data_IF_277720506310
#
_entry.id   IF_277720506310
#
_cell.length_a   1.000
_cell.length_b   1.000
_cell.length_c   1.000
_cell.angle_alpha   90.00
_cell.angle_beta   90.00
_cell.angle_gamma   90.00
#
_symmetry.space_group_name_H-M   'P 1'
#
loop_
_entity.id
_entity.type
_entity.pdbx_description
1 polymer ?
#
# COMPACT_ATOMS: atom_id res chain seq x y z
N UNK A 1 -12.47 -1.22 -16.15
CA UNK A 1 -11.55 -0.90 -16.02
C UNK A 1 -10.67 -1.85 -16.05
N UNK A 2 -9.85 -2.81 -16.55
CA UNK A 2 -8.74 -3.67 -16.41
C UNK A 2 -7.27 -2.80 -16.28
N UNK A 3 -6.87 -3.32 -15.19
CA UNK A 3 -5.15 -2.92 -15.04
C UNK A 3 -4.77 -1.96 -14.22
N UNK A 4 -5.46 -1.57 -13.41
CA UNK A 4 -4.90 -0.52 -12.73
C UNK A 4 -3.45 -1.12 -11.62
N UNK A 5 -2.24 -0.99 -12.49
CA UNK A 5 -0.97 -1.28 -12.16
C UNK A 5 -0.15 -0.42 -10.86
N UNK A 6 -0.25 -0.83 -9.26
CA UNK A 6 0.65 -0.21 -8.12
C UNK A 6 1.88 -0.67 -8.14
N UNK A 7 3.19 -0.06 -8.45
CA UNK A 7 4.40 -0.97 -7.85
C UNK A 7 4.60 -0.50 -6.70
N UNK A 8 4.65 -1.07 -5.91
CA UNK A 8 4.99 -1.13 -3.89
C UNK A 8 6.47 -2.09 -3.97
N UNK A 9 6.96 -1.32 -3.03
CA UNK A 9 8.15 -1.81 -2.36
C UNK A 9 8.09 -2.02 -0.81
N UNK A 10 8.17 -3.23 -1.08
CA UNK A 10 7.79 -4.13 0.18
C UNK A 10 8.62 -4.13 1.45
N UNK A 11 7.99 -3.25 2.35
CA UNK A 11 8.52 -3.09 4.02
C UNK A 11 9.93 -1.77 3.63
N UNK A 12 10.01 -0.90 2.43
CA UNK A 12 10.71 0.49 1.96
C UNK A 12 9.49 1.27 2.89
N UNK A 13 9.74 2.13 3.34
CA UNK A 13 8.82 3.08 4.50
C UNK A 13 9.80 4.17 4.80
N UNK A 14 11.27 4.41 4.20
CA UNK A 14 11.94 5.28 4.06
C UNK A 14 13.26 5.47 2.89
N UNK A 15 13.88 4.34 2.54
CA UNK A 15 14.62 3.97 1.30
C UNK A 15 13.79 3.14 0.54
N UNK A 16 13.77 3.76 -1.27
CA UNK A 16 13.86 2.63 -1.62
C UNK A 16 14.41 1.35 -2.02
N UNK A 17 14.42 0.19 -2.16
CA UNK A 17 15.24 -1.29 -2.27
C UNK A 17 14.16 -2.09 -3.64
N UNK A 18 14.96 -1.46 -5.29
CA UNK A 18 14.36 -2.23 -6.26
C UNK A 18 14.08 -3.75 -6.23
N UNK A 19 15.00 -4.24 -4.99
CA UNK A 19 14.93 -5.72 -5.37
C UNK A 19 13.30 -6.09 -4.45
N UNK A 20 13.09 -5.20 -3.44
CA UNK A 20 11.79 -4.95 -3.39
C UNK A 20 10.12 -5.22 -3.72
N UNK A 21 10.97 -4.60 -5.17
CA UNK A 21 9.67 -3.99 -6.50
C UNK A 21 8.62 -5.51 -6.48
N UNK A 22 7.11 -4.74 -5.91
CA UNK A 22 6.09 -5.60 -6.51
C UNK A 22 5.09 -4.74 -7.11
N UNK A 23 4.55 -5.42 -8.36
CA UNK A 23 3.43 -4.62 -8.84
C UNK A 23 1.98 -5.47 -8.65
N UNK A 24 1.09 -4.89 -8.16
CA UNK A 24 -0.18 -4.77 -7.99
C UNK A 24 -1.09 -4.70 -8.80
N UNK A 25 -2.02 -6.23 -9.29
CA UNK A 25 -3.27 -5.26 -10.17
C UNK A 25 -4.30 -5.21 -9.37
N UNK A 26 -4.81 -4.08 -9.53
CA UNK A 26 -6.66 -4.13 -8.73
C UNK A 26 -7.77 -3.97 -9.81
N UNK A 27 -8.45 -4.82 -9.24
CA UNK A 27 -9.54 -4.79 -10.51
C UNK A 27 -10.45 -3.64 -9.78
N UNK A 28 -11.64 -3.10 -10.32
CA UNK A 28 -12.88 -2.20 -9.90
C UNK A 28 -13.19 -3.20 -8.47
N UNK A 29 -13.20 -2.43 -7.49
CA UNK A 29 -14.02 -2.90 -6.07
C UNK A 29 -12.82 -3.46 -5.44
N UNK A 30 -11.82 -3.76 -5.77
CA UNK A 30 -10.36 -4.01 -5.22
C UNK A 30 -10.04 -2.46 -3.71
N UNK A 31 -9.95 -3.07 -2.43
CA UNK A 31 -9.10 -2.07 -1.74
C UNK A 31 -8.16 -2.78 -1.38
N UNK A 32 -6.59 -1.56 -1.30
CA UNK A 32 -5.60 -2.16 -0.76
C UNK A 32 -5.73 -1.25 0.59
N UNK A 33 -5.36 -1.94 1.58
CA UNK A 33 -4.88 -1.00 3.19
C UNK A 33 -3.23 -1.45 3.59
N UNK A 34 -2.33 -0.18 3.03
CA UNK A 34 -0.91 -0.45 3.83
C UNK A 34 -0.94 0.66 4.46
N UNK A 35 0.54 0.69 4.77
CA UNK A 35 1.33 1.44 5.58
C UNK A 35 1.03 3.42 5.14
N UNK A 36 0.76 4.54 5.89
CA UNK A 36 1.07 5.41 5.09
C UNK A 36 2.30 6.24 4.95
N UNK A 37 3.30 5.17 5.40
CA UNK A 37 4.82 5.73 5.09
C UNK A 37 5.53 4.72 3.90
N UNK A 38 4.74 3.54 3.21
CA UNK A 38 4.74 2.73 2.25
C UNK A 38 5.28 3.70 0.79
N UNK A 39 6.64 2.97 0.23
CA UNK A 39 7.08 4.12 -0.61
C UNK A 39 5.82 3.14 -1.92
N UNK A 40 5.45 3.60 -2.54
CA UNK A 40 4.76 3.58 -3.59
C UNK A 40 4.65 4.35 -5.17
N UNK A 41 4.36 3.91 -6.18
CA UNK A 41 4.45 4.50 -7.13
C UNK A 41 3.56 4.06 -8.37
N UNK A 42 2.68 4.37 -9.14
CA UNK A 42 1.45 4.30 -10.15
C UNK A 42 2.45 4.05 -11.16
N UNK A 43 2.50 3.03 -11.75
CA UNK A 43 2.75 2.44 -13.30
C UNK A 43 2.09 3.20 -14.43
N UNK A 44 2.90 3.24 -15.45
CA UNK A 44 2.25 3.43 -16.94
C UNK A 44 1.01 2.75 -17.49
N UNK A 45 0.28 3.28 -18.16
CA UNK A 45 -0.89 2.49 -18.60
C UNK A 45 -0.48 2.51 -20.03
N UNK A 46 -0.90 1.55 -20.71
CA UNK A 46 -0.75 1.40 -22.33
C UNK A 46 -2.20 1.86 -23.13
N UNK A 47 -3.43 2.45 -22.39
CA UNK A 47 -4.21 2.74 -22.47
C UNK A 47 -4.88 4.09 -21.73
N UNK A 48 -5.76 4.94 -21.95
CA UNK A 48 -6.34 5.95 -20.85
C UNK A 48 -7.07 5.22 -19.85
N UNK A 49 -7.05 5.64 -18.83
CA UNK A 49 -7.25 5.02 -17.27
C UNK A 49 -7.54 5.98 -17.03
N UNK A 50 -8.98 6.34 -16.38
CA UNK A 50 -9.44 7.36 -15.61
C UNK A 50 -9.88 6.45 -14.12
N UNK A 51 -8.64 6.82 -13.82
CA UNK A 51 -8.91 6.35 -12.20
C UNK A 51 -9.18 7.21 -10.67
N UNK A 52 -11.14 6.80 -10.47
CA UNK A 52 -11.28 7.58 -9.55
C UNK A 52 -10.46 6.59 -8.28
N UNK A 53 -9.44 7.23 -7.56
CA UNK A 53 -9.07 6.53 -6.29
C UNK A 53 -9.47 7.47 -5.04
N UNK A 54 -9.82 6.58 -4.02
CA UNK A 54 -10.50 6.93 -2.58
C UNK A 54 -9.59 6.66 -1.61
N UNK A 55 -8.79 7.83 -1.16
CA UNK A 55 -7.73 7.19 0.23
C UNK A 55 -8.39 8.11 1.29
N UNK A 56 -8.21 6.51 2.52
CA UNK A 56 -8.54 6.99 4.02
C UNK A 56 -7.81 6.58 4.61
N UNK A 57 -7.41 7.44 5.23
CA UNK A 57 -5.65 7.46 6.44
C UNK A 57 -6.75 7.43 7.70
N UNK A 58 -6.09 6.48 8.26
CA UNK A 58 -7.14 6.03 9.59
C UNK A 58 -5.31 6.02 10.64
N UNK A 59 -5.95 7.06 11.63
CA UNK A 59 -4.16 7.35 12.66
C UNK A 59 -4.38 6.08 13.68
N UNK A 60 -2.92 5.45 13.56
CA UNK A 60 -2.78 4.67 14.51
C UNK A 60 -3.09 4.82 15.84
N UNK A 61 -3.37 3.76 16.57
CA UNK A 61 -3.74 4.19 18.15
C UNK A 61 -1.87 3.72 18.57
N UNK A 62 -1.13 4.03 19.26
CA UNK A 62 -0.22 3.29 20.18
C UNK A 62 -0.74 2.81 21.13
N UNK A 63 -0.21 0.97 20.94
CA UNK A 63 -0.89 -0.29 22.14
C UNK A 63 0.30 -0.09 22.97
N UNK A 64 -0.22 0.41 24.02
CA UNK A 64 0.21 -0.27 25.18
C UNK A 64 0.92 -1.50 25.54
N UNK A 65 1.89 -1.62 25.85
CA UNK A 65 2.61 -3.32 25.93
C UNK A 65 1.50 -3.36 27.44
N UNK A 66 0.73 -4.57 27.34
CA UNK A 66 0.14 -4.90 28.84
C UNK A 66 1.17 -6.36 28.72
N UNK A 67 1.90 -6.04 29.86
CA UNK A 67 3.20 -7.52 30.22
C UNK A 67 1.76 -7.98 31.06
N UNK A 68 1.31 -9.47 30.28
CA UNK A 68 0.99 -9.98 31.02
C UNK A 68 2.23 -11.47 31.38
N UNK A 69 1.85 -11.03 33.00
CA UNK A 69 2.53 -11.79 33.99
C UNK A 69 1.93 -12.73 34.18
N UNK A 70 2.82 -13.95 33.58
CA UNK A 70 2.29 -15.59 33.92
C UNK A 70 3.24 -15.62 35.12
N UNK A 71 1.53 -15.83 36.09
CA UNK A 71 2.02 -16.67 37.66
C UNK A 71 2.08 -17.71 37.16
#
# INVERSE_FOLDING_TARGET
MPGTRLKVFAGCVTTVDVTKAKVLELRPGDAMLFRADLIVCGMMYDDVNYRLHSYVTVRGRRRKNQTSSLV
#
